data_IF_865352391967
#
_entry.id   IF_865352391967
#
_cell.length_a   1.000
_cell.length_b   1.000
_cell.length_c   1.000
_cell.angle_alpha   90.00
_cell.angle_beta   90.00
_cell.angle_gamma   90.00
#
_symmetry.space_group_name_H-M   'P 1'
#
loop_
_entity.id
_entity.type
_entity.pdbx_description
1 polymer ?
#
# COMPACT_ATOMS: atom_id res chain seq x y z
N UNK A 1 21.97 -21.48 -13.62
CA UNK A 1 21.23 -20.30 -13.26
C UNK A 1 20.06 -20.24 -13.42
N UNK A 2 19.28 -19.43 -12.75
CA UNK A 2 18.24 -18.72 -12.47
C UNK A 2 16.95 -19.78 -12.16
N UNK A 3 16.44 -19.10 -11.22
CA UNK A 3 15.23 -19.46 -10.59
C UNK A 3 14.86 -18.54 -9.51
N UNK A 4 14.27 -17.01 -10.13
CA UNK A 4 14.14 -16.00 -9.05
C UNK A 4 12.82 -16.49 -8.13
N UNK A 5 12.76 -16.33 -7.33
CA UNK A 5 11.82 -16.53 -5.78
C UNK A 5 10.56 -16.16 -6.52
N UNK A 6 9.55 -16.86 -6.72
CA UNK A 6 8.10 -16.65 -6.32
C UNK A 6 8.09 -16.56 -4.87
N UNK A 7 8.15 -15.24 -3.96
CA UNK A 7 7.61 -15.06 -2.77
C UNK A 7 6.71 -14.29 -3.11
N UNK A 8 5.40 -15.58 -3.07
CA UNK A 8 3.84 -15.43 -2.91
C UNK A 8 3.67 -14.52 -1.65
N UNK A 9 4.03 -12.91 -1.69
CA UNK A 9 3.34 -12.23 -0.54
C UNK A 9 2.06 -12.69 -0.11
N UNK A 10 1.23 -13.63 0.12
CA UNK A 10 -0.30 -13.93 0.47
C UNK A 10 -0.44 -12.96 1.40
N UNK A 11 -0.65 -11.72 0.92
CA UNK A 11 -1.61 -10.95 1.29
C UNK A 11 -3.28 -11.45 1.98
N UNK A 12 -3.14 -11.65 3.29
CA UNK A 12 -4.52 -12.12 3.77
C UNK A 12 -5.41 -10.58 3.65
N UNK A 13 -5.77 -11.26 2.32
CA UNK A 13 -7.38 -9.92 2.19
C UNK A 13 -8.60 -11.30 2.65
N UNK A 14 -9.47 -10.53 3.58
CA UNK A 14 -10.91 -11.54 3.60
C UNK A 14 -11.37 -10.85 2.47
N UNK A 15 -12.19 -11.27 1.25
CA UNK A 15 -13.13 -11.04 0.62
C UNK A 15 -14.42 -10.98 0.89
N UNK A 16 -14.89 -9.97 1.88
CA UNK A 16 -16.69 -9.86 1.80
C UNK A 16 -17.06 -9.42 0.93
N UNK A 17 -18.33 -9.95 -0.18
CA UNK A 17 -18.78 -9.90 -1.11
C UNK A 17 -18.37 -8.30 -1.57
N UNK A 18 -17.91 -7.92 -2.71
CA UNK A 18 -18.24 -6.38 -2.89
C UNK A 18 -16.76 -5.06 -2.33
N UNK A 19 -16.25 -5.41 -1.03
CA UNK A 19 -15.17 -4.61 -0.56
C UNK A 19 -14.23 -5.65 -0.36
N UNK A 20 -12.87 -4.96 -0.69
CA UNK A 20 -11.89 -5.69 -0.95
C UNK A 20 -11.21 -5.20 0.70
N UNK A 21 -11.60 -5.73 1.70
CA UNK A 21 -10.51 -5.43 3.18
C UNK A 21 -9.66 -5.89 3.31
N UNK A 22 -8.29 -5.08 3.35
CA UNK A 22 -6.79 -5.30 3.79
C UNK A 22 -6.98 -5.12 5.04
N UNK A 23 -6.67 -6.35 6.31
CA UNK A 23 -5.60 -6.58 7.12
C UNK A 23 -4.21 -5.98 7.45
N UNK A 24 -3.95 -5.09 8.43
CA UNK A 24 -2.53 -5.02 8.59
C UNK A 24 -1.91 -5.93 8.64
N UNK A 25 -0.66 -5.72 8.42
CA UNK A 25 0.44 -7.32 8.85
C UNK A 25 0.59 -7.66 9.93
N UNK A 26 0.75 -8.73 10.38
CA UNK A 26 0.98 -9.34 11.20
C UNK A 26 2.49 -8.83 12.00
N UNK A 27 3.15 -8.46 10.85
CA UNK A 27 4.68 -7.91 10.94
C UNK A 27 5.29 -6.87 11.17
N UNK A 28 4.90 -6.05 12.04
CA UNK A 28 4.94 -4.53 12.24
C UNK A 28 6.49 -4.02 11.53
N UNK A 29 7.57 -5.09 11.25
CA UNK A 29 8.57 -4.44 10.77
C UNK A 29 8.19 -4.05 9.26
N UNK A 30 7.43 -5.05 8.25
CA UNK A 30 7.06 -3.91 6.80
C UNK A 30 6.32 -2.38 7.02
N UNK A 31 5.40 -2.13 8.22
CA UNK A 31 4.83 -1.37 8.28
C UNK A 31 6.02 0.04 8.50
N UNK A 32 6.89 -0.59 9.65
CA UNK A 32 7.65 0.08 9.79
C UNK A 32 9.15 0.90 8.22
N UNK A 33 9.01 0.35 7.47
CA UNK A 33 9.57 0.21 6.15
C UNK A 33 8.97 1.19 5.08
N UNK A 34 7.78 0.36 4.86
CA UNK A 34 6.62 1.33 4.43
C UNK A 34 6.86 2.87 4.80
N UNK A 35 6.29 3.01 6.16
CA UNK A 35 6.48 4.50 6.56
C UNK A 35 8.23 5.28 6.31
N UNK A 36 9.31 4.91 6.62
CA UNK A 36 10.45 5.34 5.98
C UNK A 36 10.77 5.80 4.64
N UNK A 37 9.94 4.81 3.88
CA UNK A 37 9.95 5.05 2.28
C UNK A 37 8.75 6.38 1.92
N UNK A 38 8.26 6.71 2.33
CA UNK A 38 6.90 7.72 2.31
C UNK A 38 7.83 8.74 2.81
N UNK A 39 8.19 8.68 4.17
CA UNK A 39 9.45 9.83 4.31
C UNK A 39 10.17 10.05 3.12
N UNK A 40 10.79 9.40 3.22
CA UNK A 40 11.86 9.82 1.46
C UNK A 40 11.51 10.61 0.35
N UNK A 41 9.92 10.82 0.71
CA UNK A 41 9.02 11.98 -0.61
C UNK A 41 9.42 10.96 -2.13
N UNK A 42 8.22 10.25 -1.53
CA UNK A 42 8.11 8.92 -2.95
C UNK A 42 7.82 9.29 -4.21
N UNK A 43 8.39 8.94 -5.19
CA UNK A 43 8.29 9.50 -6.61
C UNK A 43 7.26 8.13 -7.31
N UNK A 44 6.04 8.80 -8.42
CA UNK A 44 5.18 8.32 -9.23
C UNK A 44 6.73 7.37 -10.67
N UNK A 45 6.63 6.60 -10.98
CA UNK A 45 7.80 6.06 -12.28
C UNK A 45 6.46 5.70 -13.42
N UNK A 46 6.44 6.10 -14.64
CA UNK A 46 5.93 6.16 -15.58
C UNK A 46 5.93 4.83 -16.32
N UNK A 47 5.52 3.93 -17.08
CA UNK A 47 5.94 3.25 -18.08
C UNK A 47 7.26 2.87 -18.52
N UNK A 48 7.31 4.38 -18.92
CA UNK A 48 9.03 4.79 -19.84
C UNK A 48 10.07 5.19 -18.94
N UNK A 49 9.59 4.71 -17.43
CA UNK A 49 10.79 5.42 -16.34
C UNK A 49 10.67 6.91 -15.86
N UNK A 50 9.75 7.42 -16.55
CA UNK A 50 9.85 8.72 -16.23
C UNK A 50 9.46 9.55 -14.70
N UNK A 51 10.57 9.86 -13.82
CA UNK A 51 9.67 10.09 -12.38
C UNK A 51 8.57 11.03 -12.55
N UNK A 52 7.50 11.17 -11.76
CA UNK A 52 6.58 11.96 -11.70
C UNK A 52 6.49 12.44 -10.25
N UNK A 53 6.06 13.67 -9.93
CA UNK A 53 5.95 13.91 -8.20
C UNK A 53 4.90 13.21 -8.23
N UNK A 54 5.00 12.18 -6.69
CA UNK A 54 3.11 12.14 -5.99
C UNK A 54 2.62 13.53 -5.51
N UNK A 55 1.74 13.56 -6.35
CA UNK A 55 0.70 14.50 -5.96
C UNK A 55 0.26 14.67 -4.06
N UNK A 56 0.85 15.71 -3.40
CA UNK A 56 0.42 15.73 -1.95
C UNK A 56 -0.77 15.30 -1.50
N UNK A 57 -1.91 14.98 -2.42
CA UNK A 57 -3.04 14.39 -1.69
C UNK A 57 -3.27 12.97 -1.26
N UNK A 58 -2.41 12.75 -2.71
CA UNK A 58 -2.40 11.13 -2.71
C UNK A 58 -0.88 11.10 -1.76
N UNK A 59 0.01 10.92 -1.41
CA UNK A 59 1.18 11.52 -0.46
C UNK A 59 0.46 11.47 0.99
N UNK A 60 -0.54 12.07 1.40
CA UNK A 60 -1.04 12.59 3.06
C UNK A 60 -2.25 11.13 3.10
N UNK A 61 -2.92 10.63 1.62
CA UNK A 61 -3.82 9.53 2.17
C UNK A 61 -2.71 8.15 2.28
N UNK A 62 -1.97 7.89 1.83
CA UNK A 62 -0.72 7.21 1.68
C UNK A 62 -0.28 6.86 3.32
N UNK A 63 0.34 7.71 3.91
CA UNK A 63 0.90 8.24 5.04
C UNK A 63 -0.47 7.50 6.03
N UNK A 64 -1.86 8.51 6.13
CA UNK A 64 -3.23 7.70 7.06
C UNK A 64 -3.13 6.60 6.97
N UNK A 65 -3.43 6.05 5.49
CA UNK A 65 -3.13 4.15 5.43
C UNK A 65 -2.06 3.64 6.28
N UNK A 66 -1.11 4.08 6.59
CA UNK A 66 0.00 3.54 7.07
C UNK A 66 0.03 3.47 8.61
N UNK A 67 -0.13 4.86 8.80
CA UNK A 67 -0.57 5.18 10.51
C UNK A 67 -2.06 4.43 10.92
N UNK A 68 -2.65 4.15 9.97
CA UNK A 68 -3.77 3.24 10.03
C UNK A 68 -3.71 1.77 10.68
N UNK A 69 -2.36 1.15 10.22
CA UNK A 69 -2.38 0.06 9.77
C UNK A 69 -1.96 -0.04 10.53
N UNK A 70 -0.71 0.87 11.45
CA UNK A 70 -0.23 0.36 12.65
C UNK A 70 -0.47 0.12 13.87
N UNK A 71 -1.93 1.03 14.10
CA UNK A 71 -2.47 1.16 15.11
C UNK A 71 -3.40 0.32 14.85
N UNK A 72 -3.12 -0.97 14.02
CA UNK A 72 -3.96 -1.98 14.02
C UNK A 72 -5.55 -1.66 12.78
N UNK A 73 -5.25 -1.29 12.48
CA UNK A 73 -6.94 -0.85 11.91
C UNK A 73 -6.73 -1.58 10.15
N UNK A 74 -7.85 -2.09 9.79
CA UNK A 74 -7.93 -2.74 8.56
C UNK A 74 -8.69 -1.45 7.64
N UNK A 75 -8.19 -1.90 6.71
CA UNK A 75 -8.47 -0.58 5.18
C UNK A 75 -9.59 -1.00 4.66
N UNK A 76 -10.50 -0.36 4.56
CA UNK A 76 -11.57 -0.36 3.38
C UNK A 76 -11.42 0.26 1.97
N UNK A 77 -11.48 -0.41 0.85
CA UNK A 77 -11.35 0.48 -0.21
C UNK A 77 -12.65 1.01 -0.78
N UNK A 78 -13.11 2.32 -0.64
CA UNK A 78 -13.99 2.58 -1.16
C UNK A 78 -14.10 2.37 -2.53
N UNK A 79 -15.56 1.73 -2.91
CA UNK A 79 -15.68 1.86 -4.59
C UNK A 79 -16.36 2.86 -4.52
N UNK A 80 -15.87 4.20 -5.34
CA UNK A 80 -16.59 4.79 -5.84
C UNK A 80 -17.20 5.10 -7.49
N UNK A 81 -18.39 4.98 -7.17
CA UNK A 81 -19.58 4.63 -8.67
C UNK A 81 -18.76 5.88 -9.88
N UNK A 82 -18.02 5.44 -10.21
CA UNK A 82 -17.45 6.01 -11.83
C UNK A 82 -18.47 6.83 -12.44
N UNK A 83 -18.30 8.01 -12.26
CA UNK A 83 -20.06 8.88 -13.16
C UNK A 83 -19.19 9.06 -14.43
#
# INVERSE_FOLDING_TARGET
MASVLKDDLKVAGSTVRGSRIIMPPENRRELHEMDQLLAAHPRLVDAEGNAILLPNEVYAVLRDVVEAMQGGRAIVPLRLPCV
#
